data_IF_317163122683
#
_entry.id   IF_317163122683
#
_cell.length_a   1.000
_cell.length_b   1.000
_cell.length_c   1.000
_cell.angle_alpha   90.00
_cell.angle_beta   90.00
_cell.angle_gamma   90.00
#
_symmetry.space_group_name_H-M   'P 1'
#
loop_
_entity.id
_entity.type
_entity.pdbx_description
1 polymer ?
#
# COMPACT_ATOMS: atom_id res chain seq x y z
N UNK A 1 12.94 23.93 6.58
CA UNK A 1 12.83 21.89 6.64
C UNK A 1 11.62 21.61 7.55
N UNK A 2 11.19 20.95 7.05
CA UNK A 2 9.73 20.31 7.85
C UNK A 2 10.17 19.82 9.43
N UNK A 3 9.79 20.03 9.93
CA UNK A 3 10.33 19.97 11.26
C UNK A 3 9.86 18.00 11.39
N UNK A 4 8.94 17.48 10.81
CA UNK A 4 9.04 16.23 10.73
C UNK A 4 10.60 15.48 10.47
N UNK A 5 10.66 15.88 9.66
CA UNK A 5 12.41 15.60 8.64
C UNK A 5 13.81 16.53 9.70
N UNK A 6 13.06 16.89 10.69
CA UNK A 6 14.38 17.09 11.73
C UNK A 6 14.61 16.35 12.74
N UNK A 7 13.63 15.52 13.13
CA UNK A 7 14.02 14.68 13.96
C UNK A 7 13.91 13.05 13.87
N UNK A 8 13.66 13.04 12.95
CA UNK A 8 14.21 11.87 11.93
C UNK A 8 15.45 10.85 11.91
N UNK A 9 15.61 9.89 12.67
CA UNK A 9 17.11 9.89 12.84
C UNK A 9 17.29 9.00 11.97
N UNK A 10 16.23 7.96 11.35
CA UNK A 10 16.26 6.76 10.31
C UNK A 10 15.52 6.40 9.48
N UNK A 11 15.62 6.23 8.49
CA UNK A 11 14.96 5.80 7.48
C UNK A 11 13.47 4.95 7.76
N UNK A 12 14.43 3.56 7.84
CA UNK A 12 13.54 2.77 9.03
C UNK A 12 12.85 2.91 10.32
N UNK A 13 11.76 3.23 9.94
CA UNK A 13 10.70 3.51 10.94
C UNK A 13 9.61 2.84 12.14
N UNK A 14 9.33 1.71 11.22
CA UNK A 14 8.76 0.54 12.00
C UNK A 14 9.70 -0.29 11.71
N UNK A 15 9.75 -1.37 12.65
CA UNK A 15 11.21 -2.64 12.08
C UNK A 15 10.65 -3.94 12.90
N UNK A 16 10.05 -4.79 11.72
CA UNK A 16 10.03 -6.50 12.12
C UNK A 16 11.09 -6.78 13.09
N UNK A 17 10.27 -8.17 13.60
CA UNK A 17 11.11 -9.01 13.89
C UNK A 17 11.29 -10.49 13.59
N UNK A 18 11.36 -11.66 14.22
CA UNK A 18 11.55 -12.83 13.98
C UNK A 18 10.29 -13.64 14.01
N UNK A 19 8.71 -12.96 14.35
CA UNK A 19 7.85 -12.99 14.83
C UNK A 19 7.06 -12.07 13.83
N UNK A 20 7.18 -11.10 13.70
CA UNK A 20 6.51 -10.17 12.95
C UNK A 20 6.82 -9.05 11.62
N UNK A 21 6.17 -9.29 10.68
CA UNK A 21 6.62 -8.28 9.14
C UNK A 21 5.45 -7.43 9.21
N UNK A 22 6.18 -6.09 8.88
CA UNK A 22 5.35 -4.95 8.36
C UNK A 22 5.46 -4.88 7.39
N UNK A 23 4.27 -4.47 6.36
CA UNK A 23 4.26 -4.30 4.73
C UNK A 23 3.01 -3.60 4.60
N UNK A 24 3.30 -3.49 2.97
CA UNK A 24 2.37 -2.55 2.40
C UNK A 24 1.61 -1.34 2.97
N UNK A 25 2.39 -0.14 3.39
CA UNK A 25 2.07 0.79 3.93
C UNK A 25 1.23 1.29 3.56
N UNK A 26 -0.18 2.29 3.57
CA UNK A 26 -1.01 2.94 3.48
C UNK A 26 -1.13 4.36 4.20
N UNK A 27 -0.88 5.72 3.86
CA UNK A 27 -1.13 6.94 4.16
C UNK A 27 -1.59 7.57 3.98
N UNK A 28 -3.05 7.96 4.89
CA UNK A 28 -3.34 9.31 5.37
C UNK A 28 -2.89 10.53 5.70
N UNK A 29 -2.80 11.48 5.69
CA UNK A 29 -1.79 12.84 6.51
C UNK A 29 -2.92 13.40 6.59
N UNK A 30 -3.44 13.99 7.79
CA UNK A 30 -4.53 14.86 8.30
C UNK A 30 -4.68 15.03 9.39
N UNK A 31 -4.90 17.04 9.70
CA UNK A 31 -4.52 17.77 10.64
C UNK A 31 -3.58 17.71 11.19
N UNK A 32 -2.42 17.26 11.00
CA UNK A 32 -0.60 17.45 11.22
C UNK A 32 -0.44 15.80 12.31
N UNK A 33 -1.21 14.62 11.49
CA UNK A 33 -1.04 13.53 12.19
C UNK A 33 -1.14 12.80 10.77
N UNK A 34 -0.23 11.37 10.68
CA UNK A 34 0.11 10.82 9.48
C UNK A 34 -0.85 9.29 10.38
N UNK A 35 -1.56 8.90 9.73
CA UNK A 35 -2.53 7.59 10.14
C UNK A 35 -1.97 6.80 9.18
N UNK A 36 -1.16 5.71 9.73
CA UNK A 36 0.08 4.68 9.11
C UNK A 36 -1.18 3.44 9.11
N UNK A 37 -1.26 2.78 8.34
CA UNK A 37 -2.30 1.71 7.89
C UNK A 37 -1.06 0.53 7.40
N UNK A 38 -0.84 -0.71 7.69
CA UNK A 38 -0.42 -1.25 7.20
C UNK A 38 -0.26 -3.08 6.93
N UNK A 39 0.34 -4.14 6.78
CA UNK A 39 -0.14 -5.40 6.99
C UNK A 39 0.82 -5.78 7.97
N UNK A 40 -0.34 -6.59 9.09
CA UNK A 40 0.75 -6.83 10.33
C UNK A 40 0.24 -8.71 9.75
N UNK A 41 2.08 -9.02 9.78
CA UNK A 41 2.20 -10.82 9.45
C UNK A 41 2.89 -10.92 10.68
N UNK A 42 1.78 -11.68 11.83
CA UNK A 42 1.84 -11.98 13.26
C UNK A 42 2.38 -13.83 13.05
N UNK A 43 2.96 -14.62 13.39
CA UNK A 43 3.75 -15.44 13.71
C UNK A 43 3.61 -16.08 15.00
N UNK A 44 2.84 -17.17 15.35
CA UNK A 44 2.20 -17.35 16.93
C UNK A 44 3.43 -18.20 17.00
N UNK A 45 3.43 -18.64 18.30
CA UNK A 45 4.01 -19.72 18.66
C UNK A 45 4.31 -21.17 18.53
N UNK A 46 2.76 -21.47 17.99
CA UNK A 46 2.97 -23.00 17.08
C UNK A 46 3.69 -22.92 15.75
N UNK A 47 4.05 -21.76 15.15
CA UNK A 47 4.14 -21.50 13.47
C UNK A 47 3.16 -21.16 12.73
N UNK A 48 2.11 -20.89 13.58
CA UNK A 48 0.84 -20.34 12.31
C UNK A 48 1.01 -18.99 12.01
N UNK A 49 0.60 -18.44 11.25
CA UNK A 49 0.66 -16.99 10.77
C UNK A 49 -0.45 -16.80 10.20
N UNK A 50 -0.79 -15.35 11.12
CA UNK A 50 -2.20 -14.80 10.57
C UNK A 50 -1.60 -13.56 10.21
N UNK A 51 -2.56 -12.45 9.41
CA UNK A 51 -2.54 -11.42 8.41
C UNK A 51 -3.22 -10.55 9.22
N UNK A 52 -3.08 -9.02 9.41
CA UNK A 52 -4.23 -8.09 10.01
C UNK A 52 -3.90 -7.06 9.35
N UNK A 53 -4.89 -6.20 8.41
CA UNK A 53 -4.74 -4.95 8.62
C UNK A 53 -4.64 -4.25 9.36
N UNK A 54 -3.95 -3.07 10.11
CA UNK A 54 -3.35 -2.72 11.37
C UNK A 54 -3.26 -1.26 11.47
N UNK A 55 -3.36 0.04 12.37
CA UNK A 55 -2.93 0.92 12.14
C UNK A 55 -2.28 1.09 13.32
N UNK A 56 -1.25 2.58 13.02
CA UNK A 56 -0.87 3.71 14.22
C UNK A 56 -1.09 4.60 13.53
N UNK A 57 -0.55 5.71 14.45
CA UNK A 57 -0.51 7.36 14.18
C UNK A 57 0.89 7.73 14.76
N UNK A 58 1.41 8.91 14.41
CA UNK A 58 2.39 9.42 14.75
C UNK A 58 2.19 10.90 13.79
N UNK A 59 2.91 11.99 14.42
CA UNK A 59 2.67 13.35 14.38
C UNK A 59 4.10 13.77 13.74
N UNK A 60 5.20 13.05 13.71
CA UNK A 60 6.16 13.10 13.70
C UNK A 60 7.71 11.92 13.71
N UNK A 61 6.58 10.80 12.44
CA UNK A 61 7.69 9.85 12.49
C UNK A 61 8.56 8.82 13.36
N UNK A 62 8.45 9.48 14.58
CA UNK A 62 9.32 9.26 15.66
C UNK A 62 8.58 8.34 16.88
N UNK A 63 7.46 8.93 16.93
CA UNK A 63 6.61 8.53 18.01
C UNK A 63 5.40 8.13 17.70
N UNK A 64 5.52 6.90 18.14
CA UNK A 64 4.07 5.76 17.43
C UNK A 64 2.86 5.27 18.64
N UNK A 65 1.74 5.51 18.24
CA UNK A 65 0.42 5.12 18.93
C UNK A 65 0.43 3.42 19.07
N UNK A 66 0.32 2.85 20.04
CA UNK A 66 0.29 1.41 19.72
C UNK A 66 -0.60 0.86 18.98
N UNK A 67 -0.03 -0.22 18.26
CA UNK A 67 -0.61 -0.96 17.05
C UNK A 67 -1.76 -1.30 17.05
N UNK A 68 -2.82 -1.27 16.50
CA UNK A 68 -4.01 -1.60 16.69
C UNK A 68 -4.80 -2.37 15.38
N UNK A 69 -5.11 -3.42 15.49
CA UNK A 69 -5.83 -4.44 14.51
C UNK A 69 -7.00 -4.08 14.15
N UNK A 70 -7.35 -3.45 12.87
CA UNK A 70 -9.30 -3.66 12.25
C UNK A 70 -9.70 -4.40 11.76
N UNK A 71 -8.88 -5.60 11.83
CA UNK A 71 -9.66 -6.76 10.96
C UNK A 71 -9.49 -8.35 12.37
N UNK A 72 -10.64 -9.10 11.67
CA UNK A 72 -10.48 -10.29 12.57
C UNK A 72 -9.21 -11.22 12.13
N UNK A 73 -9.22 -12.19 13.28
CA UNK A 73 -8.10 -13.02 13.09
C UNK A 73 -8.78 -14.49 12.75
N UNK A 74 -8.43 -14.42 11.63
CA UNK A 74 -9.23 -15.45 10.25
C UNK A 74 -8.34 -16.08 9.11
N UNK A 75 -7.75 -17.01 9.09
CA UNK A 75 -6.76 -17.06 8.13
C UNK A 75 -7.43 -17.47 6.61
N UNK A 76 -8.82 -17.91 6.54
CA UNK A 76 -9.75 -17.61 5.08
C UNK A 76 -9.59 -16.70 4.53
N UNK A 77 -9.60 -15.94 5.34
CA UNK A 77 -9.43 -13.97 4.91
C UNK A 77 -7.98 -13.13 5.04
N UNK A 78 -7.20 -13.56 5.95
CA UNK A 78 -5.94 -12.72 6.83
C UNK A 78 -6.00 -11.31 5.41
N UNK A 79 -7.05 -10.32 6.05
CA UNK A 79 -7.03 -9.48 5.57
C UNK A 79 -5.87 -7.91 5.55
N UNK A 80 -5.26 -7.81 4.50
CA UNK A 80 -3.97 -7.05 4.31
C UNK A 80 -4.29 -6.39 3.19
N UNK A 81 -2.82 -6.02 2.79
CA UNK A 81 -2.57 -4.41 1.82
C UNK A 81 -3.68 -3.51 1.91
N UNK A 82 -3.91 -2.84 2.85
CA UNK A 82 -4.32 -1.42 2.82
C UNK A 82 -3.72 -0.80 1.78
N UNK A 83 -4.50 -0.66 0.58
CA UNK A 83 -3.81 0.30 -0.65
C UNK A 83 -3.82 1.78 -0.24
N UNK A 84 -4.79 2.30 0.23
CA UNK A 84 -5.13 3.87 0.25
C UNK A 84 -6.66 3.87 0.89
N UNK A 85 -6.63 5.26 1.25
CA UNK A 85 -8.05 5.85 2.19
C UNK A 85 -8.33 7.03 1.46
N UNK A 86 -9.98 6.94 1.01
CA UNK A 86 -10.04 8.19 -0.10
C UNK A 86 -10.99 8.83 1.00
N UNK A 87 -11.46 9.71 1.21
CA UNK A 87 -12.92 10.50 1.61
C UNK A 87 -13.68 10.81 0.58
N UNK A 88 -14.67 10.32 0.54
CA UNK A 88 -15.66 10.54 -0.60
C UNK A 88 -17.25 10.24 0.38
N UNK A 89 -18.11 11.39 -0.14
CA UNK A 89 -19.76 11.19 0.47
C UNK A 89 -19.67 11.34 2.18
N UNK A 90 -19.02 12.19 2.89
CA UNK A 90 -18.65 12.20 3.97
C UNK A 90 -18.34 11.06 4.86
N UNK A 91 -17.38 9.68 3.92
CA UNK A 91 -16.77 8.63 4.69
C UNK A 91 -15.66 8.66 4.26
N UNK A 92 -14.77 7.56 5.03
CA UNK A 92 -13.50 7.54 4.84
C UNK A 92 -13.28 5.70 3.83
N UNK A 93 -12.92 5.41 2.94
CA UNK A 93 -13.17 4.53 2.05
C UNK A 93 -11.98 4.03 1.95
N UNK A 94 -11.29 3.01 2.66
CA UNK A 94 -9.94 1.86 2.58
C UNK A 94 -10.29 0.93 1.64
N UNK A 95 -9.63 0.49 0.77
CA UNK A 95 -9.66 -0.75 -0.29
C UNK A 95 -8.59 -1.38 0.76
N UNK A 96 -8.81 -3.08 0.54
CA UNK A 96 -7.40 -4.02 1.21
C UNK A 96 -7.95 -5.19 0.45
N UNK A 97 -7.33 -6.23 0.61
CA UNK A 97 -7.72 -7.82 0.24
C UNK A 97 -7.57 -8.67 1.26
N UNK A 98 -7.72 -9.90 0.67
CA UNK A 98 -7.90 -11.00 1.24
C UNK A 98 -6.31 -11.41 1.05
N UNK A 99 -5.99 -12.25 1.77
CA UNK A 99 -4.54 -13.24 1.51
C UNK A 99 -4.64 -14.81 2.18
N UNK A 100 -5.47 -15.42 1.11
CA UNK A 100 -6.14 -16.64 1.91
C UNK A 100 -4.87 -17.34 2.13
N UNK A 101 -4.92 -18.20 2.99
CA UNK A 101 -3.52 -19.12 3.90
C UNK A 101 -4.65 -20.26 4.59
N UNK A 102 -5.14 -20.88 4.18
CA UNK A 102 -6.76 -22.14 5.17
C UNK A 102 -5.62 -23.00 4.96
N UNK A 103 -4.89 -23.19 3.75
CA UNK A 103 -4.24 -24.67 3.96
C UNK A 103 -2.98 -24.78 4.09
N UNK A 104 -2.51 -23.89 4.83
CA UNK A 104 -0.79 -23.54 4.98
C UNK A 104 -0.28 -23.44 4.13
N UNK A 105 -0.75 -22.80 3.25
CA UNK A 105 0.30 -21.99 1.94
C UNK A 105 0.87 -21.05 2.34
N UNK A 106 2.26 -20.80 1.65
CA UNK A 106 3.19 -19.82 2.00
C UNK A 106 2.79 -18.09 1.68
N UNK A 107 2.17 -18.84 0.18
CA UNK A 107 1.97 -17.56 -0.52
C UNK A 107 0.23 -17.39 -0.23
N UNK A 108 -0.39 -16.36 -0.45
CA UNK A 108 -1.48 -16.46 -0.53
C UNK A 108 -1.96 -16.97 -1.77
N UNK A 109 -3.72 -17.93 -1.99
CA UNK A 109 -3.79 -18.23 -2.67
C UNK A 109 -4.78 -17.66 -3.86
N UNK A 110 -5.57 -18.87 -5.05
CA UNK A 110 -6.29 -17.83 -6.14
C UNK A 110 -7.77 -17.49 -5.29
N UNK A 111 -8.50 -17.33 -4.39
CA UNK A 111 -9.05 -17.04 -3.42
C UNK A 111 -8.77 -15.96 -2.85
N UNK A 112 -7.68 -14.77 -3.25
CA UNK A 112 -7.63 -13.87 -2.31
C UNK A 112 -8.51 -12.85 -3.42
N UNK A 113 -9.07 -11.84 -3.12
CA UNK A 113 -9.66 -10.77 -3.34
C UNK A 113 -9.78 -9.84 -3.05
N UNK A 114 -10.47 -8.54 -3.23
CA UNK A 114 -10.57 -7.10 -2.94
C UNK A 114 -11.63 -6.72 -2.38
N UNK A 115 -11.59 -6.30 -1.23
CA UNK A 115 -12.74 -5.32 -0.08
C UNK A 115 -12.66 -3.71 -0.02
N UNK A 116 -13.70 -3.52 0.94
CA UNK A 116 -14.03 -1.96 1.01
C UNK A 116 -14.30 -2.25 2.04
N UNK A 117 -13.76 -0.92 3.30
CA UNK A 117 -14.50 -0.93 4.68
C UNK A 117 -13.96 0.41 4.73
N UNK A 118 -15.21 1.02 5.69
CA UNK A 118 -15.65 2.04 5.61
C UNK A 118 -15.17 2.91 7.43
N UNK A 119 -15.37 4.27 7.42
CA UNK A 119 -15.25 5.13 8.50
C UNK A 119 -15.46 6.29 8.42
N UNK A 120 -16.34 6.54 9.37
CA UNK A 120 -16.90 8.18 9.86
C UNK A 120 -15.97 8.79 10.35
N UNK A 121 -14.74 8.26 11.20
CA UNK A 121 -14.41 8.87 12.41
C UNK A 121 -12.94 8.54 12.08
N UNK A 122 -12.61 7.78 11.32
CA UNK A 122 -11.22 7.01 10.86
C UNK A 122 -10.80 6.37 12.50
N UNK A 123 -11.42 6.03 13.40
CA UNK A 123 -11.59 5.65 14.99
C UNK A 123 -12.08 4.71 14.68
N UNK A 124 -13.05 3.87 14.41
CA UNK A 124 -13.82 2.77 14.27
C UNK A 124 -14.35 2.87 12.35
N UNK A 125 -14.07 1.62 12.19
CA UNK A 125 -14.22 0.77 11.06
C UNK A 125 -14.82 -0.55 10.73
N UNK A 126 -15.97 -0.04 10.04
CA UNK A 126 -17.33 -1.12 9.16
C UNK A 126 -16.08 -2.67 9.13
N UNK A 127 -16.93 -3.38 9.34
CA UNK A 127 -16.58 -5.33 8.84
C UNK A 127 -15.98 -5.00 7.31
N UNK A 128 -15.33 -5.16 6.41
CA UNK A 128 -14.77 -5.16 5.04
C UNK A 128 -15.94 -5.97 4.23
N UNK A 129 -16.14 -4.93 2.95
CA UNK A 129 -17.27 -6.00 2.13
C UNK A 129 -16.87 -6.25 0.68
N UNK A 130 -16.56 -7.10 0.06
CA UNK A 130 -16.11 -7.88 -1.09
C UNK A 130 -16.91 -6.89 -2.24
N UNK A 131 -15.82 -6.72 -2.99
CA UNK A 131 -16.35 -5.79 -4.43
C UNK A 131 -16.14 -6.70 -5.72
N UNK A 132 -16.79 -6.64 -6.78
CA UNK A 132 -16.67 -7.35 -7.92
C UNK A 132 -15.96 -6.84 -8.91
N UNK A 133 -14.57 -6.78 -8.51
CA UNK A 133 -13.25 -5.82 -9.35
C UNK A 133 -13.45 -6.32 -11.04
N UNK A 134 -13.46 -7.31 -11.26
CA UNK A 134 -13.99 -7.31 -12.57
C UNK A 134 -15.41 -8.04 -13.12
N UNK A 135 -16.60 -7.48 -12.83
CA UNK A 135 -17.98 -7.18 -13.22
C UNK A 135 -18.23 -8.87 -12.71
N UNK A 136 -19.05 -9.83 -13.93
CA UNK A 136 -19.32 -10.55 -13.58
C UNK A 136 -18.88 -11.90 -13.90
N UNK A 137 -17.70 -11.23 -14.03
CA UNK A 137 -16.39 -12.63 -14.32
C UNK A 137 -16.44 -13.81 -13.39
N UNK A 138 -16.81 -14.88 -13.67
CA UNK A 138 -17.03 -16.40 -12.53
C UNK A 138 -15.88 -16.24 -11.52
N UNK A 139 -16.66 -17.05 -10.66
CA UNK A 139 -14.88 -16.93 -9.61
C UNK A 139 -13.63 -17.59 -9.61
N UNK A 140 -14.68 -18.76 -11.16
CA UNK A 140 -13.62 -19.89 -11.03
C UNK A 140 -12.24 -19.27 -12.31
N UNK A 141 -12.46 -18.25 -12.62
CA UNK A 141 -11.97 -17.42 -13.72
C UNK A 141 -11.19 -16.16 -13.08
N UNK A 142 -11.90 -15.57 -12.08
CA UNK A 142 -11.23 -14.57 -11.46
C UNK A 142 -9.53 -14.88 -11.35
N UNK A 143 -9.15 -15.86 -10.60
CA UNK A 143 -7.88 -15.71 -10.56
C UNK A 143 -7.32 -15.11 -8.64
N UNK A 144 -6.32 -14.76 -8.53
CA UNK A 144 -5.85 -13.74 -7.70
C UNK A 144 -5.45 -12.50 -8.01
N UNK A 145 -6.41 -11.75 -6.96
CA UNK A 145 -6.46 -10.28 -7.23
C UNK A 145 -5.66 -9.85 -5.58
N UNK A 146 -4.65 -9.05 -5.91
CA UNK A 146 -4.14 -8.39 -4.72
C UNK A 146 -3.58 -7.02 -4.63
N UNK A 147 -2.89 -5.89 -3.97
CA UNK A 147 -2.50 -5.03 -3.80
C UNK A 147 -2.99 -4.08 -4.49
N UNK A 148 -4.87 -3.75 -3.86
CA UNK A 148 -5.61 -2.84 -4.65
C UNK A 148 -5.32 -1.62 -4.10
N UNK A 149 -5.61 -0.87 -5.11
CA UNK A 149 -5.52 1.23 -4.76
C UNK A 149 -6.45 1.60 -5.64
N UNK A 150 -7.32 2.95 -5.08
CA UNK A 150 -8.50 3.28 -5.64
C UNK A 150 -8.17 4.74 -5.91
N UNK A 151 -8.91 5.53 -6.59
CA UNK A 151 -8.49 6.50 -7.24
C UNK A 151 -10.59 6.90 -7.53
N UNK A 152 -10.74 8.45 -7.10
CA UNK A 152 -11.99 8.58 -7.84
C UNK A 152 -11.60 10.03 -8.15
N UNK A 153 -12.19 10.11 -9.36
CA UNK A 153 -11.79 10.80 -10.62
C UNK A 153 -13.38 12.12 -10.11
N UNK A 154 -13.13 13.12 -10.18
CA UNK A 154 -14.31 13.99 -9.48
C UNK A 154 -14.80 14.30 -11.06
N UNK A 155 -14.27 14.60 -11.45
CA UNK A 155 -14.40 15.34 -13.04
C UNK A 155 -15.70 14.61 -13.96
N UNK A 156 -15.52 12.74 -13.79
CA UNK A 156 -15.92 11.78 -14.74
C UNK A 156 -16.97 11.58 -13.35
N UNK A 157 -17.02 11.66 -12.31
CA UNK A 157 -17.41 10.75 -11.35
C UNK A 157 -17.17 9.14 -11.20
N UNK A 158 -16.48 8.98 -11.67
CA UNK A 158 -15.46 7.51 -11.87
C UNK A 158 -14.57 6.96 -11.02
N UNK A 159 -14.81 5.63 -10.24
CA UNK A 159 -13.64 5.31 -9.56
C UNK A 159 -12.38 4.44 -9.76
N UNK A 160 -11.78 4.41 -10.39
CA UNK A 160 -10.33 3.79 -10.73
C UNK A 160 -9.70 2.90 -9.53
N UNK A 161 -9.99 1.49 -9.88
CA UNK A 161 -9.61 0.47 -8.79
C UNK A 161 -7.87 -0.13 -9.71
N UNK A 162 -6.55 0.16 -9.64
CA UNK A 162 -5.73 -0.53 -9.69
C UNK A 162 -5.29 -1.90 -8.80
N UNK A 163 -4.95 -2.96 -9.23
CA UNK A 163 -4.37 -3.84 -8.49
C UNK A 163 -3.01 -4.77 -9.21
N UNK A 164 -3.03 -5.87 -8.28
CA UNK A 164 -1.77 -6.77 -8.53
C UNK A 164 -2.69 -7.96 -9.41
N UNK A 165 -2.88 -8.18 -11.11
CA UNK A 165 -3.08 -9.29 -11.41
C UNK A 165 -2.60 -9.22 -12.77
N UNK A 166 -1.53 -10.13 -13.21
CA UNK A 166 -1.42 -9.90 -14.51
C UNK A 166 -0.43 -8.96 -15.15
N UNK A 167 0.44 -7.86 -14.18
CA UNK A 167 1.00 -6.53 -14.04
C UNK A 167 -0.35 -6.03 -13.19
N UNK A 168 -0.53 -4.61 -13.75
CA UNK A 168 -0.88 -3.63 -13.01
C UNK A 168 -2.56 -3.86 -13.35
N UNK A 169 -3.89 -4.38 -13.14
CA UNK A 169 -5.06 -4.59 -13.55
C UNK A 169 -5.52 -3.27 -13.29
N UNK A 170 -6.23 -2.76 -14.17
CA UNK A 170 -7.35 -1.11 -14.30
C UNK A 170 -8.68 -1.95 -14.29
N UNK A 171 -9.48 -1.36 -13.14
CA UNK A 171 -10.88 -1.40 -13.41
C UNK A 171 -11.80 -0.13 -13.52
N UNK A 172 -13.16 0.27 -13.71
CA UNK A 172 -13.86 1.48 -13.37
C UNK A 172 -14.65 1.36 -12.78
N UNK A 173 -15.54 2.31 -11.85
CA UNK A 173 -16.96 1.86 -11.48
C UNK A 173 -17.28 3.62 -10.88
N UNK A 174 -19.17 3.29 -11.06
CA UNK A 174 -19.60 4.53 -10.47
C UNK A 174 -20.25 4.55 -9.25
N UNK A 175 -20.21 3.23 -8.79
CA UNK A 175 -20.89 2.56 -7.40
C UNK A 175 -19.54 1.91 -6.27
N UNK A 176 -18.67 1.56 -6.59
CA UNK A 176 -17.42 1.40 -5.67
C UNK A 176 -17.71 -0.20 -5.79
N UNK A 177 -18.80 -0.86 -6.26
CA UNK A 177 -19.15 -2.30 -5.57
C UNK A 177 -19.24 -3.16 -7.46
N UNK A 178 -19.48 -2.37 -8.69
CA UNK A 178 -19.05 -3.39 -9.90
C UNK A 178 -18.18 -2.43 -10.30
N UNK A 179 -16.98 -3.08 -11.23
CA UNK A 179 -16.20 -2.58 -11.70
C UNK A 179 -15.93 -3.22 -13.05
N UNK A 180 -16.10 -2.51 -13.88
CA UNK A 180 -15.61 -2.68 -14.98
C UNK A 180 -14.33 -3.12 -15.46
N UNK A 181 -13.66 -3.80 -16.17
CA UNK A 181 -12.46 -4.53 -16.64
C UNK A 181 -11.78 -3.15 -17.65
N UNK A 182 -10.98 -2.59 -17.93
CA UNK A 182 -9.83 -2.19 -18.57
C UNK A 182 -9.25 -2.55 -18.75
N UNK A 183 -8.50 -3.44 -18.37
CA UNK A 183 -7.20 -3.94 -19.26
C UNK A 183 -6.47 -3.89 -18.36
N UNK A 184 -4.89 -4.06 -18.30
CA UNK A 184 -3.60 -4.33 -17.39
C UNK A 184 -2.56 -2.85 -18.18
N UNK A 185 -1.85 -2.87 -16.87
CA UNK A 185 -0.57 -1.91 -17.57
C UNK A 185 0.56 -2.95 -17.13
N UNK A 186 1.71 -2.83 -17.94
CA UNK A 186 2.80 -3.18 -17.39
C UNK A 186 3.62 -2.57 -16.35
N UNK A 187 3.62 -3.57 -14.97
CA UNK A 187 3.92 -2.84 -13.57
C UNK A 187 4.07 -4.24 -12.79
N UNK A 188 4.17 -3.58 -11.65
CA UNK A 188 4.83 -5.09 -10.43
C UNK A 188 3.41 -4.11 -9.55
N UNK A 189 3.58 -4.61 -8.18
CA UNK A 189 2.51 -4.93 -7.21
C UNK A 189 2.50 -3.60 -6.41
N UNK A 190 1.67 -3.21 -5.46
CA UNK A 190 1.50 -2.32 -4.23
C UNK A 190 2.12 -0.63 -4.93
N UNK A 191 0.71 -0.62 -5.93
CA UNK A 191 0.64 0.91 -6.41
C UNK A 191 0.36 1.99 -6.03
N UNK A 192 0.65 2.85 -5.36
CA UNK A 192 0.69 4.23 -5.16
C UNK A 192 0.24 5.38 -6.19
N UNK A 193 -0.51 6.22 -6.63
CA UNK A 193 -0.74 7.45 -7.48
C UNK A 193 -0.98 8.58 -6.84
N UNK A 194 -0.34 9.45 -7.45
CA UNK A 194 -0.36 11.29 -6.80
C UNK A 194 -0.98 11.77 -7.89
N UNK A 195 -1.66 12.37 -7.74
CA UNK A 195 -2.24 13.67 -8.63
C UNK A 195 -1.22 14.60 -8.84
N UNK A 196 -0.64 15.57 -9.94
CA UNK A 196 0.23 16.58 -9.79
C UNK A 196 -0.36 17.64 -11.11
N UNK A 197 0.22 18.87 -10.95
CA UNK A 197 -0.18 19.86 -12.16
C UNK A 197 0.58 18.88 -13.41
N UNK A 198 -0.25 18.64 -14.38
CA UNK A 198 -0.17 17.93 -15.81
C UNK A 198 -0.49 16.53 -15.49
N UNK A 199 -0.84 15.54 -14.35
CA UNK A 199 -1.57 14.36 -14.99
C UNK A 199 -1.13 13.89 -13.74
N UNK A 200 -0.52 12.31 -13.69
CA UNK A 200 -0.42 11.56 -12.48
C UNK A 200 1.11 10.91 -12.22
N UNK A 201 1.83 10.85 -11.33
CA UNK A 201 2.56 9.19 -11.15
C UNK A 201 2.47 8.23 -10.67
N UNK A 202 2.35 6.88 -10.88
CA UNK A 202 2.30 5.78 -9.90
C UNK A 202 3.89 5.19 -10.26
N UNK A 203 3.70 4.97 -8.31
CA UNK A 203 4.70 3.91 -8.01
C UNK A 203 4.47 2.97 -7.78
N UNK A 204 5.35 1.76 -8.50
CA UNK A 204 4.89 0.48 -7.94
C UNK A 204 6.27 -0.69 -8.05
N UNK A 205 5.59 -1.51 -7.08
CA UNK A 205 6.94 -2.46 -6.88
C UNK A 205 7.15 -3.19 -8.04
N UNK A 206 8.86 -2.84 -8.48
CA UNK A 206 9.05 -3.40 -9.82
C UNK A 206 9.55 -5.12 -9.02
N UNK A 207 10.81 -5.89 -10.02
CA UNK A 207 11.07 -6.97 -9.30
C UNK A 207 11.47 -6.70 -7.73
N UNK A 208 12.50 -5.90 -7.92
CA UNK A 208 13.66 -5.10 -6.93
C UNK A 208 13.83 -3.35 -7.10
N UNK A 209 12.68 -2.76 -5.72
CA UNK A 209 12.93 -1.21 -6.10
C UNK A 209 11.74 -0.94 -6.37
N UNK A 210 12.02 0.45 -6.75
CA UNK A 210 10.22 1.10 -7.05
C UNK A 210 10.47 1.92 -7.79
N UNK A 211 9.55 1.22 -9.03
CA UNK A 211 9.31 1.73 -10.60
C UNK A 211 8.52 2.93 -10.51
N UNK A 212 8.29 3.84 -10.85
CA UNK A 212 7.47 5.19 -11.85
C UNK A 212 7.05 5.28 -13.16
N UNK A 213 5.89 5.75 -12.98
CA UNK A 213 5.12 5.49 -14.63
C UNK A 213 4.68 6.88 -14.19
N UNK A 214 4.10 7.67 -15.94
CA UNK A 214 3.28 8.65 -16.05
C UNK A 214 2.35 8.28 -16.72
N UNK A 215 1.02 9.39 -16.70
CA UNK A 215 -0.12 9.10 -17.24
C UNK A 215 -0.47 10.87 -17.08
N UNK A 216 -1.28 10.89 -18.21
CA UNK A 216 -2.07 12.13 -18.44
C UNK A 216 -3.76 11.89 -18.05
N UNK A 217 -4.05 10.76 -18.10
CA UNK A 217 -5.28 10.19 -17.96
C UNK A 217 -5.91 9.02 -17.50
N UNK A 218 -5.22 8.48 -16.24
CA UNK A 218 -4.72 7.48 -15.57
C UNK A 218 -5.38 5.84 -16.80
N UNK A 219 -5.25 6.00 -17.93
CA UNK A 219 -5.13 5.15 -18.55
C UNK A 219 -4.31 4.43 -19.15
N UNK A 220 -3.47 5.87 -19.73
CA UNK A 220 -2.12 5.38 -20.88
C UNK A 220 -0.60 5.47 -20.04
N UNK A 221 -0.14 4.88 -19.79
CA UNK A 221 1.16 4.81 -18.53
C UNK A 221 2.18 4.52 -19.97
N UNK A 222 3.41 5.51 -19.22
CA UNK A 222 4.67 5.48 -19.60
C UNK A 222 5.85 5.11 -18.56
N UNK A 223 6.96 4.71 -18.59
CA UNK A 223 7.99 4.41 -17.37
C UNK A 223 8.57 5.82 -17.55
N UNK A 224 8.96 6.38 -16.47
CA UNK A 224 9.75 7.19 -16.06
C UNK A 224 10.91 6.98 -15.32
N UNK A 225 12.17 6.94 -15.98
CA UNK A 225 13.50 6.77 -15.53
C UNK A 225 13.47 5.11 -14.98
N UNK A 226 14.65 5.31 -14.29
CA UNK A 226 15.36 4.37 -13.71
C UNK A 226 14.22 3.56 -11.95
N UNK A 227 14.14 2.41 -11.76
CA UNK A 227 13.43 2.02 -10.66
C UNK A 227 14.39 3.03 -9.58
N UNK A 228 13.66 3.16 -8.72
CA UNK A 228 14.39 3.93 -6.83
C UNK A 228 14.90 2.69 -6.02
N UNK A 229 16.11 2.94 -5.68
CA UNK A 229 16.50 2.23 -4.79
C UNK A 229 16.78 2.51 -3.15
N UNK A 230 16.74 3.91 -3.11
CA UNK A 230 16.67 4.47 -2.10
C UNK A 230 18.15 4.07 -1.67
N UNK A 231 18.34 4.09 -0.45
CA UNK A 231 19.96 3.39 0.59
C UNK A 231 19.70 1.74 0.87
N UNK A 232 19.16 0.89 -0.28
CA UNK A 232 18.50 -0.42 0.33
C UNK A 232 19.96 -0.96 0.32
N UNK A 233 21.35 -0.63 -1.00
CA UNK A 233 22.43 -1.56 -0.44
C UNK A 233 23.00 -1.44 0.91
N UNK A 234 23.22 -0.25 1.93
CA UNK A 234 23.52 0.09 2.67
C UNK A 234 22.74 -0.32 4.26
N UNK A 235 21.55 -1.02 3.54
CA UNK A 235 20.42 -1.03 4.69
C UNK A 235 20.17 -2.71 4.54
N UNK A 236 20.43 -3.33 5.87
CA UNK A 236 20.13 -4.75 5.88
C UNK A 236 18.66 -4.79 5.95
N UNK A 237 18.07 -4.21 6.60
CA UNK A 237 16.54 -4.46 7.07
C UNK A 237 15.50 -4.26 5.54
N UNK A 238 16.56 -4.11 4.74
CA UNK A 238 15.68 -3.83 3.03
C UNK A 238 16.75 -4.36 1.98
N UNK A 239 17.72 -5.31 2.27
CA UNK A 239 19.08 -5.56 1.23
C UNK A 239 17.93 -6.42 0.48
N UNK A 240 17.26 -7.76 1.20
CA UNK A 240 16.44 -8.78 0.40
C UNK A 240 15.26 -8.36 -0.76
N UNK A 241 14.30 -7.26 -0.49
CA UNK A 241 14.09 -6.34 -1.54
C UNK A 241 13.51 -5.15 -0.82
N UNK A 242 12.97 -4.51 -1.55
CA UNK A 242 12.60 -3.01 -1.27
C UNK A 242 11.21 -3.16 -1.95
N UNK A 243 9.86 -2.84 -1.81
CA UNK A 243 8.79 -2.59 -1.78
C UNK A 243 7.73 -1.63 -1.75
N UNK A 244 7.11 -0.72 -3.21
CA UNK A 244 6.80 0.25 -2.84
C UNK A 244 5.42 0.55 -1.62
N UNK A 245 4.80 1.37 -1.54
CA UNK A 245 3.72 1.65 -0.42
C UNK A 245 3.05 2.77 -0.80
N UNK A 246 2.76 3.95 0.28
CA UNK A 246 2.06 5.17 -0.22
C UNK A 246 3.02 6.27 -0.34
N UNK A 247 2.28 6.92 -1.30
CA UNK A 247 3.21 8.59 -1.43
C UNK A 247 2.01 9.55 -0.71
N UNK A 248 2.50 10.25 0.26
CA UNK A 248 1.63 11.58 0.31
C UNK A 248 2.70 12.77 -0.02
N UNK A 249 1.56 13.65 -0.25
CA UNK A 249 2.08 15.14 -0.63
C UNK A 249 2.03 15.94 0.73
N UNK A 250 3.04 16.86 1.10
CA UNK A 250 2.83 17.49 2.05
C UNK A 250 2.92 19.17 1.76
N UNK A 251 2.14 20.18 1.67
CA UNK A 251 2.88 21.51 1.47
C UNK A 251 3.43 22.54 2.61
N UNK A 252 4.11 22.65 2.74
CA UNK A 252 4.78 23.75 3.42
C UNK A 252 5.42 24.71 3.05
N UNK A 253 4.92 25.92 3.58
CA UNK A 253 5.52 27.01 2.92
C UNK A 253 5.06 27.29 1.48
N UNK A 254 4.45 26.97 0.70
CA UNK A 254 4.07 27.05 -1.05
C UNK A 254 4.95 25.92 -1.85
N UNK A 255 5.99 25.07 -1.26
CA UNK A 255 6.84 24.33 -1.93
C UNK A 255 6.16 23.04 -1.32
N UNK A 256 5.87 21.89 -2.47
CA UNK A 256 5.62 20.50 -2.56
C UNK A 256 6.72 19.58 -1.43
N UNK A 257 6.22 19.25 -0.94
CA UNK A 257 7.29 18.20 -0.03
C UNK A 257 6.33 16.97 -0.43
N UNK A 258 7.02 15.44 -0.55
CA UNK A 258 6.67 14.42 -1.33
C UNK A 258 7.34 13.45 -0.47
N UNK A 259 6.79 12.75 0.63
CA UNK A 259 6.61 11.31 1.20
C UNK A 259 6.42 10.09 1.32
N UNK A 260 7.42 9.25 0.45
CA UNK A 260 7.13 8.11 0.77
C UNK A 260 7.26 6.95 1.59
N UNK A 261 6.17 6.10 1.81
CA UNK A 261 6.03 5.24 2.60
C UNK A 261 6.35 3.69 2.20
N UNK A 262 7.65 3.05 2.22
CA UNK A 262 7.46 1.65 1.41
C UNK A 262 7.76 0.38 2.63
N UNK A 263 7.89 -0.62 2.31
CA UNK A 263 8.50 -1.73 3.13
C UNK A 263 9.64 -2.08 2.48
N UNK A 264 11.03 -2.75 3.06
CA UNK A 264 11.74 -3.83 2.80
C UNK A 264 12.05 -4.42 3.90
N UNK A 265 12.52 -5.80 2.84
CA UNK A 265 13.09 -6.80 3.86
C UNK A 265 14.28 -7.41 3.76
N UNK A 266 14.94 -8.09 4.75
CA UNK A 266 16.75 -8.07 4.92
C UNK A 266 16.56 -8.86 5.96
N UNK A 267 18.28 -9.42 6.49
CA UNK A 267 18.98 -9.39 4.88
C UNK A 267 18.76 -10.32 3.62
N UNK A 268 17.90 -11.23 4.30
CA UNK A 268 17.75 -12.47 3.45
C UNK A 268 16.63 -12.02 2.01
N UNK A 269 16.51 -12.64 1.10
CA UNK A 269 15.00 -12.66 -0.09
C UNK A 269 13.99 -13.14 0.52
N UNK A 270 13.11 -11.62 0.06
CA UNK A 270 11.78 -11.94 0.43
C UNK A 270 11.06 -13.35 0.52
N UNK A 271 11.56 -14.35 -0.44
CA UNK A 271 10.96 -15.33 -0.60
C UNK A 271 11.35 -16.68 0.53
N UNK A 272 12.04 -15.69 1.42
CA UNK A 272 13.33 -16.49 2.28
C UNK A 272 12.26 -16.42 3.58
N UNK A 273 11.71 -15.19 4.02
CA UNK A 273 11.42 -14.54 5.20
C UNK A 273 10.40 -13.89 5.04
N UNK A 274 9.42 -14.16 4.51
CA UNK A 274 8.00 -13.41 4.07
C UNK A 274 7.43 -12.95 5.05
N UNK A 275 7.19 -14.24 6.10
CA UNK A 275 6.41 -13.95 7.28
C UNK A 275 7.27 -13.08 8.10
N UNK A 276 8.18 -12.26 8.27
CA UNK A 276 9.40 -11.90 9.46
C UNK A 276 10.09 -10.95 8.69
N UNK A 277 10.38 -10.29 10.05
CA UNK A 277 11.65 -9.53 9.79
C UNK A 277 11.35 -8.06 8.67
N UNK A 278 10.62 -7.89 7.76
CA UNK A 278 9.93 -6.49 6.86
C UNK A 278 9.36 -5.34 7.86
N UNK A 279 9.90 -4.25 7.59
CA UNK A 279 9.73 -3.07 7.90
C UNK A 279 9.54 -1.76 7.35
N UNK A 280 8.34 -1.06 7.97
CA UNK A 280 8.56 0.34 7.24
C UNK A 280 9.82 1.49 7.44
N UNK A 281 9.39 1.54 5.88
CA UNK A 281 10.80 3.19 5.92
C UNK A 281 10.12 4.07 4.99
N UNK A 282 10.88 5.32 5.22
CA UNK A 282 10.44 6.42 4.70
C UNK A 282 11.77 6.87 4.13
N UNK A 283 11.44 7.88 2.62
CA UNK A 283 11.83 8.67 2.42
C UNK A 283 11.62 9.59 1.24
N UNK A 284 12.09 10.98 1.33
CA UNK A 284 11.23 12.27 0.64
C UNK A 284 11.85 12.96 -0.77
N UNK A 285 10.83 13.38 -1.21
CA UNK A 285 11.15 13.98 -2.68
C UNK A 285 10.85 15.55 -2.56
N UNK A 286 11.27 16.70 -3.34
CA UNK A 286 10.72 18.01 -3.33
C UNK A 286 10.18 17.77 -5.02
N UNK A 287 10.58 16.81 -5.63
CA UNK A 287 10.08 17.13 -7.35
C UNK A 287 9.88 15.90 -7.72
N UNK A 288 9.68 14.70 -7.13
CA UNK A 288 9.17 13.01 -7.14
C UNK A 288 10.50 12.35 -8.24
N UNK A 289 11.61 13.41 -8.24
CA UNK A 289 12.68 12.93 -9.19
C UNK A 289 14.01 12.62 -7.68
N UNK A 290 14.03 13.49 -7.36
CA UNK A 290 15.28 13.21 -6.22
C UNK A 290 15.00 13.24 -4.80
N UNK A 291 14.89 11.46 -4.37
CA UNK A 291 15.02 11.66 -3.43
C UNK A 291 16.21 11.13 -2.43
N UNK A 292 15.84 11.83 -1.19
CA UNK A 292 16.29 11.85 0.22
C UNK A 292 15.74 10.71 0.91
N UNK A 293 16.85 10.39 1.69
CA UNK A 293 16.59 9.54 3.22
C UNK A 293 17.65 9.28 4.11
N UNK A 294 17.54 8.50 5.23
CA UNK A 294 19.10 8.46 6.81
C UNK A 294 18.96 7.43 7.09
#
# INVERSE_FOLDING_TARGET
MLSVLEDLKSSHIIKGDERHAFRDPAVLYKDGVFYIYFTLVETEADGTVYMYTTETRTADLTNFTPIKKLTVRDRRYNFSSPGNVVFHDGKYKMCLQTYCRENGEKFGNDNSRIFIMESADLESWDTPYPILAKGDTPLSELGRMIDPYLIYEEKTDVWHLFYKQNGVSHSTSHDLKHFNYEGFIDGGENVSVIDVDGGYYMFHSSRNGIGVKFSSDLHNWRDVGEPLTFGQKDWPWAMGRLTAGAIVELSEGGKPLYLMFFHGTGPEDESVIFDTHAGIGVAWSFDLKNWFWK
#
